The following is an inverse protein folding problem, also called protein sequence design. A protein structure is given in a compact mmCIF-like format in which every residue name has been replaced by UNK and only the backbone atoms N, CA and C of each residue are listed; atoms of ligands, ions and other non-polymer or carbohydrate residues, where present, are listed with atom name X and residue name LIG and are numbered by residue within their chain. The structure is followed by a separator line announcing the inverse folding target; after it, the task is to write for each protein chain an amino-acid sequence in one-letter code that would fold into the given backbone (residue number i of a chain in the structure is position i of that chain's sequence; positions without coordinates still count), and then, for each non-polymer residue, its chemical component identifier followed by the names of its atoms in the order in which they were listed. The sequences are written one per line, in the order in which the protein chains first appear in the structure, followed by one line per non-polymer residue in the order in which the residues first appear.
data_IF_647418686092
#
_entry.id   IF_647418686092
#
_cell.length_a   1.000
_cell.length_b   1.000
_cell.length_c   1.000
_cell.angle_alpha   90.00
_cell.angle_beta   90.00
_cell.angle_gamma   90.00
#
_symmetry.space_group_name_H-M   'P 1'
#
loop_
_entity.id
_entity.type
_entity.pdbx_description
1 polymer ?
#
# COMPACT_ATOMS: atom_id res chain seq x y z
N UNK A 1 19.36 10.07 -23.41
CA UNK A 1 18.32 9.79 -23.08
C UNK A 1 17.82 8.47 -23.72
N UNK A 2 16.92 7.32 -22.70
CA UNK A 2 16.64 6.21 -23.17
C UNK A 2 15.79 6.70 -24.37
N UNK A 3 16.20 5.74 -25.42
CA UNK A 3 15.41 5.58 -26.63
C UNK A 3 14.38 4.19 -27.32
N UNK A 4 14.49 3.74 -25.95
CA UNK A 4 13.85 2.13 -26.14
C UNK A 4 12.63 2.09 -25.46
N UNK A 5 12.46 2.80 -24.93
CA UNK A 5 11.49 2.46 -23.16
C UNK A 5 10.53 4.04 -23.63
N UNK A 6 8.91 3.58 -23.34
CA UNK A 6 8.33 4.84 -23.66
C UNK A 6 8.77 6.15 -22.37
N UNK A 7 8.21 7.16 -22.54
CA UNK A 7 8.67 7.89 -21.09
C UNK A 7 7.21 8.26 -20.41
N UNK A 8 7.25 7.45 -19.74
CA UNK A 8 5.99 7.54 -18.42
C UNK A 8 6.34 7.73 -17.25
N UNK A 9 7.60 8.38 -17.10
CA UNK A 9 8.23 9.00 -15.83
C UNK A 9 9.26 9.83 -16.19
N UNK A 10 8.84 11.01 -15.59
CA UNK A 10 10.18 12.07 -15.30
C UNK A 10 10.97 11.52 -14.61
N UNK A 11 12.37 11.03 -15.24
CA UNK A 11 13.54 9.97 -14.66
C UNK A 11 14.54 11.76 -14.41
N UNK A 12 15.38 11.01 -13.00
CA UNK A 12 16.23 12.24 -13.30
C UNK A 12 17.17 11.92 -13.78
N UNK A 13 17.91 13.00 -14.47
CA UNK A 13 19.14 12.75 -15.60
C UNK A 13 20.71 12.26 -15.32
N UNK A 14 20.40 11.37 -13.99
CA UNK A 14 21.82 10.59 -13.64
C UNK A 14 21.39 8.87 -13.56
N UNK A 15 22.01 8.27 -13.53
CA UNK A 15 22.03 6.89 -13.53
C UNK A 15 22.72 6.16 -11.80
N UNK A 16 21.75 5.83 -10.71
CA UNK A 16 22.74 4.93 -9.78
C UNK A 16 22.92 3.72 -10.18
N UNK A 17 24.36 3.38 -9.50
CA UNK A 17 24.99 2.35 -9.64
C UNK A 17 25.25 1.89 -8.08
N UNK A 18 24.86 2.48 -7.25
CA UNK A 18 25.16 1.96 -5.87
C UNK A 18 24.23 2.41 -4.59
N UNK A 19 23.89 1.64 -3.65
CA UNK A 19 23.18 2.19 -2.67
C UNK A 19 23.74 1.51 -1.46
N UNK A 20 23.58 1.75 -0.02
CA UNK A 20 23.92 1.57 0.74
C UNK A 20 23.49 2.48 2.32
N UNK A 21 22.55 1.87 2.95
CA UNK A 21 21.72 2.49 3.89
C UNK A 21 20.51 3.23 3.01
N UNK A 22 20.74 4.69 3.16
CA UNK A 22 20.22 5.60 3.32
C UNK A 22 21.10 6.42 1.73
N UNK A 23 21.85 6.00 1.84
CA UNK A 23 22.60 6.76 0.72
C UNK A 23 22.68 6.29 -0.57
N UNK A 24 22.67 6.90 -1.91
CA UNK A 24 22.56 5.98 -3.32
C UNK A 24 23.90 6.97 -3.88
N UNK A 25 24.87 6.43 -4.70
CA UNK A 25 25.62 7.02 -5.72
C UNK A 25 25.22 6.43 -7.10
N UNK A 26 25.73 7.77 -7.90
CA UNK A 26 25.67 7.81 -9.31
C UNK A 26 27.00 7.29 -9.94
N UNK A 27 26.85 7.17 -11.55
CA UNK A 27 27.88 6.61 -11.97
C UNK A 27 29.22 7.79 -12.29
N UNK A 28 28.97 8.96 -11.79
CA UNK A 28 29.87 10.30 -11.35
C UNK A 28 30.09 10.40 -9.72
N UNK A 29 29.90 9.21 -9.43
CA UNK A 29 30.33 9.50 -8.04
C UNK A 29 30.08 10.00 -6.60
N UNK A 30 28.62 11.16 -7.10
CA UNK A 30 28.30 12.10 -6.77
C UNK A 30 27.26 10.91 -5.68
N UNK A 31 26.98 11.47 -4.22
CA UNK A 31 26.20 10.64 -3.27
C UNK A 31 25.13 11.42 -2.70
N UNK A 32 23.93 11.30 -2.98
CA UNK A 32 22.57 11.21 -2.32
C UNK A 32 22.29 10.80 -1.21
N UNK A 33 21.18 11.02 -0.88
CA UNK A 33 20.45 10.86 0.59
C UNK A 33 18.82 10.68 -0.01
N UNK A 34 18.55 9.44 0.21
CA UNK A 34 17.24 9.21 -0.67
C UNK A 34 16.40 9.49 0.73
N UNK A 35 15.32 10.36 0.67
CA UNK A 35 14.25 10.56 1.71
C UNK A 35 12.72 9.95 1.04
N UNK A 36 13.07 9.44 -0.38
CA UNK A 36 11.68 8.89 -1.20
C UNK A 36 12.07 8.14 -0.89
N UNK A 37 12.78 6.71 -0.85
CA UNK A 37 12.97 5.53 -0.36
C UNK A 37 12.54 4.69 -1.79
N UNK A 38 12.53 5.09 -2.53
CA UNK A 38 12.26 4.34 -3.94
C UNK A 38 10.45 4.43 -3.84
N UNK A 39 10.02 5.62 -3.46
CA UNK A 39 8.46 6.15 -3.67
C UNK A 39 8.00 5.09 -2.74
N UNK A 40 8.80 5.22 -1.02
CA UNK A 40 8.08 4.40 -0.12
C UNK A 40 8.27 2.73 0.02
N UNK A 41 9.41 2.50 -0.79
CA UNK A 41 9.59 1.44 -1.31
C UNK A 41 10.90 0.33 -0.16
N UNK A 42 11.93 1.46 -0.24
CA UNK A 42 12.83 0.28 0.44
C UNK A 42 13.15 1.41 2.02
N UNK A 43 11.85 0.12 2.95
CA UNK A 43 12.21 0.99 4.19
C UNK A 43 13.16 0.48 4.68
N UNK A 44 13.91 -0.76 4.49
CA UNK A 44 14.50 -0.68 5.42
C UNK A 44 15.83 0.02 4.69
N UNK A 45 15.99 0.95 4.01
CA UNK A 45 17.27 1.53 3.14
C UNK A 45 17.96 0.12 2.09
N UNK A 46 19.14 0.19 1.43
CA UNK A 46 19.76 -0.19 0.63
C UNK A 46 20.96 -1.15 1.20
N UNK A 47 21.06 -2.54 0.44
CA UNK A 47 21.97 -3.04 0.50
C UNK A 47 22.53 -3.86 2.03
N UNK A 48 20.87 -4.25 2.32
CA UNK A 48 20.52 -5.16 3.57
C UNK A 48 21.25 -6.95 3.89
N UNK A 49 21.99 -7.13 4.32
CA UNK A 49 22.81 -8.40 3.95
C UNK A 49 21.68 -9.33 4.13
N UNK A 50 21.18 -9.30 5.52
CA UNK A 50 19.74 -10.43 5.77
C UNK A 50 18.79 -10.55 4.72
N UNK A 51 18.76 -9.80 3.95
CA UNK A 51 17.57 -9.61 2.95
C UNK A 51 18.69 -9.87 1.57
N UNK A 52 19.80 -9.76 1.14
CA UNK A 52 20.52 -10.20 -0.03
C UNK A 52 20.77 -11.89 -0.07
N UNK A 53 21.34 -12.10 1.14
CA UNK A 53 21.55 -13.33 1.29
C UNK A 53 20.17 -14.84 1.14
N UNK A 54 19.34 -13.93 1.87
CA UNK A 54 17.81 -14.64 1.96
C UNK A 54 17.24 -15.02 0.02
N UNK A 55 17.46 -13.94 -0.22
CA UNK A 55 16.83 -14.10 -2.08
C UNK A 55 17.99 -14.83 -2.88
N UNK A 56 19.17 -14.85 -2.50
CA UNK A 56 20.30 -15.24 -3.12
C UNK A 56 19.93 -17.12 -3.00
N UNK A 57 19.63 -17.57 -1.85
CA UNK A 57 19.28 -18.95 -1.63
C UNK A 57 18.11 -18.84 -2.45
N UNK A 58 17.32 -18.16 -3.01
CA UNK A 58 15.95 -18.52 -3.42
C UNK A 58 15.73 -18.66 -5.20
N UNK A 59 17.11 -18.10 -5.88
CA UNK A 59 17.46 -18.18 -6.99
C UNK A 59 17.39 -19.41 -7.87
N UNK A 60 17.39 -20.36 -7.37
CA UNK A 60 17.00 -21.70 -7.74
C UNK A 60 15.52 -22.55 -7.85
N UNK A 61 15.04 -21.29 -7.51
CA UNK A 61 13.47 -21.77 -6.27
C UNK A 61 12.48 -21.29 -6.80
N UNK A 62 12.26 -20.77 -8.69
CA UNK A 62 11.60 -19.71 -9.09
C UNK A 62 10.42 -19.90 -8.90
N UNK A 63 9.81 -21.20 -8.87
CA UNK A 63 8.62 -21.99 -9.36
C UNK A 63 7.66 -21.46 -8.21
N UNK A 64 6.41 -20.56 -7.90
CA UNK A 64 5.17 -20.68 -7.35
C UNK A 64 4.17 -22.08 -7.52
N UNK A 65 4.42 -23.03 -8.41
CA UNK A 65 3.47 -23.91 -8.23
C UNK A 65 2.96 -24.77 -7.28
N UNK A 66 3.88 -25.05 -6.47
CA UNK A 66 4.10 -26.05 -5.03
C UNK A 66 4.00 -25.44 -4.04
N UNK A 67 4.00 -26.14 -3.16
CA UNK A 67 3.47 -25.52 -1.47
C UNK A 67 4.80 -25.09 -1.31
N UNK A 68 4.60 -23.92 -0.12
CA UNK A 68 5.77 -23.27 0.17
C UNK A 68 5.56 -22.72 1.56
N UNK A 69 6.44 -23.10 2.34
CA UNK A 69 6.32 -22.55 3.71
C UNK A 69 6.84 -21.29 3.45
N UNK A 70 7.45 -20.62 3.17
CA UNK A 70 7.67 -18.92 2.69
C UNK A 70 6.48 -18.62 2.56
N UNK A 71 5.88 -18.69 1.27
CA UNK A 71 4.16 -17.81 1.65
C UNK A 71 3.44 -18.10 2.98
N UNK A 72 3.75 -19.34 3.20
CA UNK A 72 2.57 -19.06 4.82
C UNK A 72 3.12 -18.69 5.78
N UNK A 73 4.57 -19.04 5.76
CA UNK A 73 5.24 -17.46 7.08
C UNK A 73 4.65 -16.05 6.60
N UNK A 74 4.60 -15.50 5.76
CA UNK A 74 4.22 -14.35 5.05
C UNK A 74 3.25 -13.95 5.51
N UNK A 75 2.24 -14.89 4.58
CA UNK A 75 1.16 -14.92 4.81
C UNK A 75 0.44 -14.66 6.53
N UNK A 76 0.87 -15.90 7.35
CA UNK A 76 0.59 -15.65 8.68
C UNK A 76 1.17 -14.28 9.54
N UNK A 77 2.66 -14.22 9.29
CA UNK A 77 2.83 -12.68 9.54
C UNK A 77 2.02 -11.02 9.33
N UNK A 78 1.84 -11.39 7.67
CA UNK A 78 0.73 -10.22 7.71
C UNK A 78 -0.58 -10.29 8.58
N UNK A 79 -1.58 -11.23 8.32
CA UNK A 79 -2.84 -11.75 8.59
C UNK A 79 -3.44 -12.28 9.73
N UNK A 80 -2.37 -12.88 10.76
CA UNK A 80 -3.05 -13.85 11.93
C UNK A 80 -3.31 -12.86 12.83
N UNK A 81 -2.65 -12.02 13.10
CA UNK A 81 -3.30 -11.01 14.44
C UNK A 81 -4.67 -10.35 13.96
N UNK A 82 -4.98 -10.14 12.73
CA UNK A 82 -5.91 -9.06 12.54
C UNK A 82 -7.17 -10.55 11.46
N UNK A 83 -7.03 -11.69 12.20
CA UNK A 83 -7.72 -12.99 11.45
C UNK A 83 -8.11 -13.09 9.91
N UNK A 84 -7.13 -12.88 9.27
CA UNK A 84 -7.01 -12.19 7.40
C UNK A 84 -6.16 -13.72 7.27
N UNK A 85 -6.18 -13.49 6.13
CA UNK A 85 -5.37 -14.75 4.59
C UNK A 85 -5.00 -13.56 3.69
N UNK A 86 -4.24 -14.42 3.15
CA UNK A 86 -3.41 -13.57 2.17
C UNK A 86 -3.57 -14.22 0.52
N UNK A 87 -4.12 -13.37 -0.16
CA UNK A 87 -3.57 -13.66 -1.89
C UNK A 87 -2.34 -12.55 -2.24
N UNK A 88 -1.28 -13.12 -2.81
CA UNK A 88 -0.04 -12.69 -3.05
C UNK A 88 -0.54 -11.77 -4.69
N UNK A 89 -0.01 -11.40 -4.95
CA UNK A 89 0.34 -10.84 -6.48
C UNK A 89 1.92 -9.75 -6.38
N UNK A 90 2.12 -8.95 -7.40
CA UNK A 90 3.17 -8.86 -7.71
C UNK A 90 3.40 -6.95 -7.50
N UNK A 91 1.91 -6.40 -7.24
CA UNK A 91 2.37 -5.11 -7.44
C UNK A 91 0.72 -4.48 -6.24
N UNK A 92 1.18 -3.06 -6.18
CA UNK A 92 -0.25 -2.48 -5.36
C UNK A 92 -1.40 -2.75 -6.43
N UNK A 93 -1.12 -2.16 -7.60
CA UNK A 93 -2.50 -2.52 -8.39
C UNK A 93 -3.30 -3.67 -8.56
N UNK A 94 -2.44 -4.70 -8.50
CA UNK A 94 -2.88 -6.22 -8.91
C UNK A 94 -3.68 -7.12 -7.56
N UNK A 95 -2.83 -6.55 -6.13
CA UNK A 95 -3.54 -6.37 -5.28
C UNK A 95 -5.37 -5.51 -4.85
N UNK A 96 -5.09 -4.12 -5.64
CA UNK A 96 -6.48 -3.27 -5.73
C UNK A 96 -7.37 -4.14 -6.07
N UNK A 97 -6.63 -4.81 -7.69
CA UNK A 97 -7.50 -5.66 -8.47
C UNK A 97 -7.68 -6.66 -8.01
N UNK A 98 -7.29 -7.37 -6.96
CA UNK A 98 -8.22 -8.65 -6.43
C UNK A 98 -8.75 -8.56 -5.52
N UNK A 99 -8.57 -7.51 -4.28
CA UNK A 99 -9.44 -6.88 -3.30
C UNK A 99 -11.00 -6.38 -4.17
N UNK A 100 -11.13 -5.42 -5.36
CA UNK A 100 -12.21 -5.14 -6.05
C UNK A 100 -12.74 -6.30 -6.62
N UNK A 101 -12.65 -7.23 -7.22
CA UNK A 101 -13.11 -8.15 -7.58
C UNK A 101 -13.49 -9.48 -6.25
N UNK A 102 -12.96 -9.50 -5.03
CA UNK A 102 -13.55 -9.97 -4.35
C UNK A 102 -14.60 -9.55 -3.57
N UNK A 103 -14.67 -8.08 -3.42
CA UNK A 103 -15.59 -7.37 -2.86
C UNK A 103 -16.92 -7.62 -3.48
N UNK A 104 -16.86 -7.64 -5.19
CA UNK A 104 -18.07 -8.01 -5.61
C UNK A 104 -18.62 -9.01 -5.98
N UNK A 105 -17.39 -10.04 -5.65
CA UNK A 105 -18.04 -11.33 -5.66
C UNK A 105 -18.29 -11.99 -4.21
N UNK A 106 -18.05 -11.34 -3.52
CA UNK A 106 -18.75 -11.85 -1.65
C UNK A 106 -20.18 -11.34 -1.63
N UNK A 107 -20.04 -9.82 -2.01
CA UNK A 107 -21.38 -9.36 -1.75
C UNK A 107 -22.54 -9.52 -2.98
N UNK A 108 -22.18 -9.89 -3.68
CA UNK A 108 -23.24 -9.69 -5.48
C UNK A 108 -23.61 -8.60 -5.72
N UNK A 109 -22.96 -7.49 -5.20
CA UNK A 109 -23.09 -6.15 -5.75
C UNK A 109 -22.25 -5.77 -6.49
N UNK A 110 -22.79 -4.95 -7.40
CA UNK A 110 -21.64 -4.11 -8.39
C UNK A 110 -20.93 -2.90 -8.11
N UNK A 111 -21.47 -2.03 -7.33
CA UNK A 111 -21.10 -0.27 -6.17
C UNK A 111 -19.78 -0.31 -5.84
N UNK A 112 -18.87 0.84 -6.11
CA UNK A 112 -17.90 0.65 -5.14
C UNK A 112 -17.72 2.19 -4.78
N UNK A 113 -17.66 2.54 -3.20
CA UNK A 113 -16.82 3.88 -3.55
C UNK A 113 -15.59 3.91 -3.10
N UNK A 114 -15.36 5.33 -4.03
CA UNK A 114 -13.99 5.83 -3.22
C UNK A 114 -13.57 7.13 -2.83
N UNK A 115 -12.73 7.67 -2.54
CA UNK A 115 -12.42 8.97 -2.64
C UNK A 115 -11.69 9.97 -3.32
N UNK A 116 -12.23 10.97 -3.60
CA UNK A 116 -11.37 12.06 -4.38
C UNK A 116 -9.84 12.19 -3.93
N UNK A 117 -8.91 12.25 -4.70
CA UNK A 117 -7.30 12.37 -4.59
C UNK A 117 -6.70 11.24 -4.18
N UNK A 118 -7.70 10.21 -4.14
CA UNK A 118 -7.17 8.91 -3.93
C UNK A 118 -5.92 8.28 -4.83
N UNK A 119 -5.13 7.32 -4.95
CA UNK A 119 -4.64 6.64 -5.58
C UNK A 119 -4.06 5.25 -5.52
N UNK A 120 -4.93 4.50 -6.56
CA UNK A 120 -5.35 2.67 -6.31
C UNK A 120 -4.32 2.01 -7.20
N UNK A 121 -4.05 2.39 -8.14
CA UNK A 121 -2.85 1.99 -9.41
C UNK A 121 -3.39 2.35 -10.51
N UNK A 122 -2.66 1.94 -11.40
CA UNK A 122 -2.64 2.05 -13.14
C UNK A 122 -3.93 1.23 -14.00
N UNK A 123 -3.87 -0.13 -13.43
CA UNK A 123 -4.81 -0.84 -14.18
C UNK A 123 -5.91 -0.76 -14.43
N UNK A 124 -6.57 -1.00 -15.29
CA UNK A 124 -8.04 -0.66 -15.18
C UNK A 124 -9.11 -0.68 -14.30
N UNK A 125 -8.91 -1.53 -13.40
CA UNK A 125 -9.76 -1.86 -12.12
C UNK A 125 -9.14 -0.83 -11.41
N UNK A 126 -7.54 -0.36 -11.05
CA UNK A 126 -7.30 -0.02 -10.01
C UNK A 126 -7.23 1.42 -10.28
N UNK A 127 -7.54 1.67 -11.80
CA UNK A 127 -7.44 3.25 -12.12
C UNK A 127 -8.98 3.69 -12.55
N UNK A 128 -9.93 2.81 -12.56
CA UNK A 128 -11.55 3.22 -12.14
C UNK A 128 -11.29 3.47 -10.74
N UNK A 129 -10.90 3.16 -9.83
CA UNK A 129 -11.00 3.37 -8.26
C UNK A 129 -9.89 4.24 -7.82
N UNK A 130 -9.29 5.03 -8.62
CA UNK A 130 -8.41 6.40 -8.07
C UNK A 130 -8.61 7.61 -8.80
N UNK A 131 -8.88 8.05 -7.26
CA UNK A 131 -9.87 9.94 -7.45
C UNK A 131 -8.78 10.53 -8.46
N UNK A 132 -8.53 10.39 -8.94
CA UNK A 132 -7.62 11.53 -10.26
C UNK A 132 -7.80 11.33 -11.19
N UNK A 133 -8.69 12.86 -11.72
CA UNK A 133 -9.37 12.76 -13.19
C UNK A 133 -8.23 12.80 -14.18
N UNK A 134 -7.47 13.45 -14.35
CA UNK A 134 -5.85 13.94 -15.01
C UNK A 134 -5.40 12.67 -15.27
N UNK A 135 -5.22 11.39 -14.33
CA UNK A 135 -4.39 10.61 -14.85
C UNK A 135 -5.66 9.42 -15.60
N UNK A 136 -6.94 9.86 -15.51
CA UNK A 136 -8.03 8.85 -16.68
C UNK A 136 -8.34 9.90 -17.49
N UNK A 137 -7.42 10.23 -18.30
CA UNK A 137 -8.01 10.91 -19.11
C UNK A 137 -7.83 10.59 -20.57
N UNK A 138 -8.56 9.81 -21.54
CA UNK A 138 -7.56 9.03 -23.16
C UNK A 138 -8.12 7.50 -22.46
N UNK A 139 -8.51 7.37 -21.52
CA UNK A 139 -8.14 5.54 -20.92
C UNK A 139 -9.67 5.45 -20.77
N UNK A 140 -10.91 5.89 -20.95
CA UNK A 140 -12.20 5.20 -20.80
C UNK A 140 -12.19 4.44 -22.65
N UNK A 141 -13.61 3.32 -22.19
CA UNK A 141 -14.22 3.95 -20.59
C UNK A 141 -14.18 2.97 -19.79
N UNK A 142 -14.01 3.40 -18.48
CA UNK A 142 -13.33 2.57 -17.30
C UNK A 142 -14.38 1.35 -16.67
N UNK A 143 -13.98 0.25 -15.66
CA UNK A 143 -14.74 -0.13 -15.16
C UNK A 143 -16.20 0.38 -14.39
N UNK A 144 -17.40 -0.02 -14.86
CA UNK A 144 -18.11 1.11 -13.95
C UNK A 144 -18.71 0.31 -12.86
N UNK A 145 -19.59 1.25 -12.81
CA UNK A 145 -19.97 1.07 -10.97
C UNK A 145 -19.00 1.68 -9.71
N UNK A 146 -18.32 2.41 -10.31
CA UNK A 146 -17.30 3.31 -9.40
C UNK A 146 -18.00 4.77 -8.99
N UNK A 147 -17.76 5.34 -7.98
CA UNK A 147 -18.48 6.50 -7.48
C UNK A 147 -17.08 7.00 -6.57
N UNK A 148 -17.10 8.29 -6.48
CA UNK A 148 -16.13 9.01 -5.71
C UNK A 148 -16.59 10.24 -4.61
N UNK A 149 -16.90 10.26 -3.44
CA UNK A 149 -16.99 11.07 -2.30
C UNK A 149 -15.94 12.04 -2.08
N UNK A 150 -15.84 13.04 -1.13
CA UNK A 150 -14.85 14.02 -0.69
C UNK A 150 -14.62 13.28 0.68
N UNK A 151 -13.04 13.52 0.58
CA UNK A 151 -12.18 12.73 1.57
C UNK A 151 -12.61 13.33 2.99
N UNK A 152 -12.25 13.02 4.12
CA UNK A 152 -12.82 13.70 5.32
C UNK A 152 -14.38 14.77 5.69
N UNK A 153 -15.21 14.18 4.62
CA UNK A 153 -16.49 14.95 4.57
C UNK A 153 -17.20 13.85 5.07
N UNK A 154 -17.92 14.02 6.47
CA UNK A 154 -19.22 13.72 6.73
C UNK A 154 -20.56 13.36 5.31
N UNK A 155 -20.47 14.68 4.80
CA UNK A 155 -21.16 14.15 3.93
C UNK A 155 -21.33 13.08 3.25
N UNK A 156 -20.21 12.48 2.89
CA UNK A 156 -20.04 11.07 2.35
C UNK A 156 -20.73 10.32 2.74
N UNK A 157 -21.18 9.83 3.89
CA UNK A 157 -21.36 8.63 4.59
C UNK A 157 -22.81 9.08 3.99
N UNK A 158 -23.88 9.38 3.54
CA UNK A 158 -25.05 9.44 2.75
C UNK A 158 -24.53 8.70 1.37
N UNK A 159 -23.63 8.60 0.82
CA UNK A 159 -23.40 8.09 -0.49
C UNK A 159 -23.15 5.87 -0.11
N UNK A 160 -22.98 6.09 1.02
CA UNK A 160 -22.61 4.71 1.56
C UNK A 160 -23.81 3.67 2.25
N UNK A 161 -24.16 2.88 0.73
CA UNK A 161 -26.00 2.31 1.06
C UNK A 161 -25.38 0.96 0.51
N UNK A 162 -26.96 0.62 0.69
CA UNK A 162 -27.07 -1.23 0.24
C UNK A 162 -26.79 -1.88 -1.03
N UNK A 163 -26.59 -0.53 -1.65
CA UNK A 163 -26.03 -1.37 -3.24
C UNK A 163 -24.65 -1.44 -3.31
N UNK A 164 -24.01 -1.05 -2.46
CA UNK A 164 -22.11 -0.45 -2.34
C UNK A 164 -22.14 -2.18 -2.20
N UNK A 165 -20.85 -2.47 -3.04
CA UNK A 165 -20.20 -3.87 -2.78
C UNK A 165 -18.74 -3.53 -2.05
N UNK A 166 -18.26 -2.21 -1.81
CA UNK A 166 -17.56 -2.25 -0.95
C UNK A 166 -17.22 -0.56 -0.79
N UNK A 167 -16.50 0.36 0.51
CA UNK A 167 -15.89 1.47 0.26
C UNK A 167 -14.20 1.13 0.19
N UNK A 168 -13.41 1.66 -0.65
CA UNK A 168 -12.20 2.01 -0.52
C UNK A 168 -11.67 2.94 -0.17
N UNK A 169 -10.55 2.90 1.02
CA UNK A 169 -9.96 3.90 1.16
C UNK A 169 -8.40 3.98 1.42
N UNK A 170 -7.86 5.27 1.64
CA UNK A 170 -5.97 5.01 2.14
C UNK A 170 -6.54 6.25 3.51
N UNK A 171 -6.09 5.27 4.80
CA UNK A 171 -6.25 6.48 5.71
C UNK A 171 -5.11 7.44 5.61
N UNK A 172 -4.13 7.25 5.32
CA UNK A 172 -3.63 8.77 4.48
C UNK A 172 -3.28 8.83 3.38
N UNK A 173 -4.05 10.23 2.68
CA UNK A 173 -3.75 9.92 1.08
C UNK A 173 -2.48 10.34 0.49
N UNK A 174 -1.51 9.04 0.14
CA UNK A 174 -0.04 9.87 -0.05
C UNK A 174 -0.21 11.10 -1.44
N UNK A 175 -0.61 10.15 -2.54
CA UNK A 175 -0.46 10.82 -3.92
C UNK A 175 -1.28 12.25 -4.03
N UNK A 176 -2.95 11.98 -3.03
CA UNK A 176 -3.18 12.99 -2.74
C UNK A 176 -2.67 15.08 -1.51
N UNK A 177 -1.58 15.03 -1.11
CA UNK A 177 -0.82 15.50 -0.62
C UNK A 177 -0.42 15.73 0.79
N UNK A 178 -0.26 14.46 1.16
CA UNK A 178 -0.44 13.19 2.49
C UNK A 178 -1.25 13.95 3.81
N UNK A 179 -2.32 13.78 2.93
CA UNK A 179 -3.78 14.43 3.93
C UNK A 179 -4.29 12.75 4.61
N UNK A 180 -4.05 12.66 6.01
CA UNK A 180 -4.23 12.20 6.99
C UNK A 180 -6.10 11.97 7.06
N UNK A 181 -6.38 11.13 7.05
CA UNK A 181 -7.87 10.49 8.02
C UNK A 181 -8.34 10.89 8.60
N UNK A 182 -9.32 12.11 9.05
CA UNK A 182 -9.83 12.12 10.59
C UNK A 182 -10.71 10.81 11.41
N UNK A 183 -9.92 10.74 12.66
CA UNK A 183 -10.56 9.47 13.41
C UNK A 183 -11.68 8.72 12.98
N UNK A 184 -12.64 10.56 13.72
CA UNK A 184 -13.89 10.23 13.69
C UNK A 184 -15.00 9.78 12.44
N UNK A 185 -14.29 10.02 11.57
CA UNK A 185 -14.81 9.91 10.00
C UNK A 185 -14.42 8.68 9.23
N UNK A 186 -13.21 8.67 9.63
CA UNK A 186 -12.70 7.41 9.50
C UNK A 186 -13.89 5.73 10.46
N UNK A 187 -13.72 5.95 11.71
CA UNK A 187 -14.92 5.30 12.38
C UNK A 187 -16.36 5.41 11.86
N UNK A 188 -16.60 6.42 11.46
CA UNK A 188 -18.25 6.20 10.40
C UNK A 188 -17.85 6.04 9.19
N UNK A 189 -16.98 5.52 8.52
CA UNK A 189 -17.38 5.59 7.18
C UNK A 189 -17.13 3.63 7.53
N UNK A 190 -16.58 3.27 8.34
CA UNK A 190 -16.17 1.33 8.77
C UNK A 190 -17.94 1.47 9.02
N UNK A 191 -18.29 1.73 10.40
CA UNK A 191 -19.09 1.64 10.71
C UNK A 191 -20.52 1.62 9.93
N UNK A 192 -20.89 2.78 9.20
CA UNK A 192 -21.80 3.13 7.81
C UNK A 192 -21.17 1.92 6.76
N UNK A 193 -19.98 1.19 6.46
CA UNK A 193 -20.01 0.60 5.44
C UNK A 193 -20.51 -0.65 6.29
N UNK A 194 -20.21 -1.12 7.23
CA UNK A 194 -20.80 -2.56 7.66
C UNK A 194 -22.15 -2.53 7.64
N UNK A 195 -22.73 -1.54 8.00
CA UNK A 195 -24.24 -1.18 8.23
C UNK A 195 -25.09 -1.76 6.75
N UNK A 196 -24.15 -1.00 5.85
CA UNK A 196 -25.03 -1.33 4.58
C UNK A 196 -24.54 -2.56 3.81
N UNK A 197 -23.92 -3.24 4.60
CA UNK A 197 -23.40 -4.68 4.39
C UNK A 197 -22.73 -4.67 2.88
N UNK A 198 -21.76 -3.34 2.57
CA UNK A 198 -20.21 -3.12 1.95
C UNK A 198 -19.40 -3.82 2.71
N UNK A 199 -18.11 -4.57 1.82
CA UNK A 199 -17.30 -4.04 2.71
C UNK A 199 -16.30 -3.42 2.61
N UNK A 200 -15.19 -2.92 4.10
CA UNK A 200 -13.79 -1.97 3.94
C UNK A 200 -13.40 -2.66 3.76
N UNK A 201 -12.35 -1.71 2.42
CA UNK A 201 -11.08 -1.88 1.73
C UNK A 201 -10.44 -0.93 2.56
N UNK A 202 -8.89 -1.43 2.95
CA UNK A 202 -8.27 -0.06 3.25
C UNK A 202 -6.95 -0.33 2.35
N UNK A 203 -6.79 0.55 1.38
CA UNK A 203 -5.19 0.86 1.02
C UNK A 203 -4.24 1.02 1.21
N UNK A 204 -3.45 0.05 2.18
CA UNK A 204 -1.87 -0.09 3.00
C UNK A 204 -0.95 0.19 1.71
N UNK A 205 -1.11 -0.02 0.67
CA UNK A 205 0.29 -0.17 -0.25
C UNK A 205 1.42 1.17 -0.23
N UNK A 206 0.96 2.00 0.74
CA UNK A 206 1.76 3.18 1.01
C UNK A 206 2.03 3.17 2.40
N UNK A 207 1.05 3.11 3.30
CA UNK A 207 0.93 3.49 4.53
C UNK A 207 1.06 2.50 5.08
N UNK A 208 1.42 1.38 5.07
CA UNK A 208 1.84 -0.15 5.49
C UNK A 208 2.96 -0.47 5.99
N UNK A 209 3.84 -1.69 6.15
CA UNK A 209 4.91 -2.01 6.36
C UNK A 209 5.59 -1.24 7.12
N UNK A 210 5.19 -0.83 8.23
CA UNK A 210 6.34 0.24 9.59
C UNK A 210 5.91 1.61 9.46
N UNK A 211 5.24 1.65 8.01
CA UNK A 211 5.54 3.54 7.37
C UNK A 211 5.30 4.17 9.13
N UNK A 212 4.00 4.32 9.40
CA UNK A 212 3.62 5.09 10.08
C UNK A 212 3.74 4.76 11.88
N UNK A 213 4.58 3.66 11.76
CA UNK A 213 4.56 3.45 13.28
C UNK A 213 4.10 2.39 13.84
N UNK A 214 3.05 1.60 12.86
CA UNK A 214 2.47 0.01 12.94
C UNK A 214 2.55 -0.85 11.89
N UNK A 215 2.44 -1.94 12.33
CA UNK A 215 2.63 -2.48 11.18
C UNK A 215 1.88 -2.49 9.58
N UNK A 216 0.52 -2.11 9.75
CA UNK A 216 -0.22 -1.18 9.06
C UNK A 216 -1.22 -0.02 9.78
N UNK A 217 -1.45 1.15 9.29
CA UNK A 217 -1.80 2.52 9.67
C UNK A 217 -3.14 2.62 9.95
N UNK A 218 -4.07 1.57 9.92
CA UNK A 218 -5.41 1.48 10.36
C UNK A 218 -5.29 1.28 11.69
N UNK A 219 -4.22 0.34 12.33
CA UNK A 219 -4.34 0.09 13.89
C UNK A 219 -4.16 1.49 14.59
N UNK A 220 -3.81 2.58 13.80
CA UNK A 220 -3.74 3.98 14.42
C UNK A 220 -5.28 4.70 15.07
N UNK A 221 -5.75 4.16 13.99
CA UNK A 221 -7.33 4.57 14.25
C UNK A 221 -8.32 3.24 14.65
N UNK A 222 -7.82 2.02 14.85
CA UNK A 222 -8.07 1.06 15.95
C UNK A 222 -9.72 0.30 14.96
N UNK A 223 -9.42 0.80 13.53
CA UNK A 223 -10.14 0.09 12.38
C UNK A 223 -10.12 -1.25 12.22
N UNK A 224 -10.89 -1.63 11.92
CA UNK A 224 -11.63 -3.47 11.58
C UNK A 224 -12.33 -3.82 9.95
N UNK A 225 -10.98 -3.39 9.28
CA UNK A 225 -11.34 -3.74 8.10
C UNK A 225 -11.38 -5.07 7.67
N UNK A 226 -12.54 -5.18 6.24
CA UNK A 226 -12.77 -6.91 5.53
C UNK A 226 -11.49 -7.13 5.15
N UNK A 227 -10.77 -6.06 3.98
CA UNK A 227 -9.62 -6.39 2.88
C UNK A 227 -8.38 -5.01 3.44
N UNK A 228 -7.37 -5.50 3.41
CA UNK A 228 -6.56 -4.93 3.08
C UNK A 228 -5.73 -4.92 2.18
N UNK A 229 -5.13 -3.94 1.39
CA UNK A 229 -3.94 -4.13 0.21
C UNK A 229 -2.43 -3.42 0.71
N UNK A 230 -1.60 -4.65 0.20
CA UNK A 230 -0.26 -3.82 0.33
C UNK A 230 0.57 -4.44 -0.38
N UNK A 231 2.03 -4.00 -0.65
CA UNK A 231 3.31 -3.73 -1.85
C UNK A 231 4.14 -3.00 -1.48
N UNK A 232 4.76 -2.37 -1.58
CA UNK A 232 5.69 -1.51 -1.76
C UNK A 232 6.86 -1.76 -0.58
N UNK A 233 7.00 -1.34 0.19
CA UNK A 233 7.50 -2.15 1.72
C UNK A 233 7.74 -3.04 1.91
N UNK A 234 6.81 -4.17 1.56
CA UNK A 234 6.58 -5.58 2.07
C UNK A 234 7.88 -6.13 1.65
N UNK A 235 8.60 -6.00 0.44
CA UNK A 235 9.92 -6.85 -0.01
C UNK A 235 10.84 -6.02 0.09
N UNK A 236 10.78 -4.65 0.05
CA UNK A 236 12.45 -3.59 -0.10
C UNK A 236 12.47 -3.74 -1.31
N UNK A 237 12.10 -3.71 -2.15
CA UNK A 237 12.24 -3.48 -3.40
C UNK A 237 12.03 -4.67 -4.82
N UNK A 238 11.65 -5.58 -3.87
CA UNK A 238 11.61 -7.06 -4.72
C UNK A 238 10.04 -6.84 -5.07
N UNK A 239 10.00 -6.64 -6.84
CA UNK A 239 8.12 -6.78 -6.39
C UNK A 239 7.40 -7.77 -6.05
N UNK A 240 6.29 -7.32 -5.20
CA UNK A 240 5.40 -8.29 -4.57
C UNK A 240 4.16 -7.04 -4.08
N UNK A 241 2.80 -7.92 -4.30
CA UNK A 241 1.72 -7.06 -3.24
C UNK A 241 1.01 -8.72 -2.61
N UNK A 242 0.19 -7.79 -1.72
CA UNK A 242 -0.66 -8.73 -1.21
C UNK A 242 -1.84 -8.36 -0.89
N UNK A 243 -3.22 -8.77 -1.24
CA UNK A 243 -4.99 -8.44 -0.72
C UNK A 243 -4.61 -9.57 0.57
N UNK A 244 -5.06 -8.74 1.53
CA UNK A 244 -5.67 -9.38 3.02
C UNK A 244 -6.94 -10.08 3.00
N UNK A 245 -7.51 -10.73 3.26
CA UNK A 245 -9.24 -10.60 3.87
C UNK A 245 -9.32 -11.51 4.72
N UNK A 246 -10.87 -11.21 5.23
CA UNK A 246 -11.10 -11.64 6.47
C UNK A 246 -11.29 -13.23 5.84
N UNK A 247 -11.28 -14.34 6.96
CA UNK A 247 -10.80 -15.98 6.76
C UNK A 247 -12.20 -16.23 5.89
N UNK A 248 -13.06 -15.84 6.20
CA UNK A 248 -14.88 -15.80 5.90
C UNK A 248 -15.32 -15.43 4.16
N UNK A 249 -14.50 -14.81 3.76
CA UNK A 249 -14.07 -14.22 2.45
C UNK A 249 -13.42 -15.69 1.34
N UNK A 250 -12.85 -16.16 1.74
CA UNK A 250 -12.23 -17.33 1.03
C UNK A 250 -12.51 -17.92 0.60
N UNK A 251 -14.15 -18.46 0.76
CA UNK A 251 -15.42 -19.38 0.10
C UNK A 251 -15.42 -18.93 -1.05
N UNK A 252 -15.03 -17.37 -1.50
CA UNK A 252 -15.46 -16.49 -2.85
C UNK A 252 -14.19 -16.69 -3.55
N UNK A 253 -13.00 -16.89 -3.17
CA UNK A 253 -11.99 -16.68 -4.18
C UNK A 253 -11.16 -18.45 -3.95
N UNK A 254 -12.02 -19.30 -4.76
CA UNK A 254 -11.43 -20.95 -4.71
C UNK A 254 -10.46 -20.73 -6.24
N UNK A 255 -10.44 -22.27 -6.26
CA UNK A 255 -9.12 -22.33 -7.52
C UNK A 255 -9.49 -22.10 -8.68
N UNK A 256 -9.18 -21.22 -9.83
CA UNK A 256 -9.39 -20.86 -11.14
C UNK A 256 -10.37 -19.63 -10.99
N UNK A 257 -10.49 -19.11 -9.52
CA UNK A 257 -11.21 -17.74 -9.64
C UNK A 257 -10.17 -16.64 -9.63
N UNK A 258 -8.84 -16.38 -9.17
CA UNK A 258 -8.31 -15.65 -9.71
C UNK A 258 -6.77 -16.03 -9.48
N UNK A 259 -5.83 -15.10 -9.94
CA UNK A 259 -4.39 -15.60 -9.79
C UNK A 259 -3.51 -14.74 -10.63
N UNK A 260 -2.30 -14.97 -10.04
CA UNK A 260 -1.18 -14.24 -11.16
C UNK A 260 0.30 -15.11 -11.33
N UNK A 261 1.05 -15.44 -12.87
CA UNK A 261 1.96 -16.35 -12.89
C UNK A 261 3.32 -16.23 -11.73
N UNK A 262 3.41 -15.18 -11.15
CA UNK A 262 4.59 -14.59 -10.30
C UNK A 262 4.13 -14.51 -9.31
N UNK A 263 3.30 -14.94 -8.75
CA UNK A 263 2.49 -14.32 -7.30
C UNK A 263 3.19 -15.28 -6.37
N UNK A 264 3.39 -14.74 -5.30
CA UNK A 264 3.94 -15.47 -4.42
C UNK A 264 5.32 -16.20 -4.34
N UNK A 265 6.19 -15.63 -5.58
CA UNK A 265 7.39 -16.53 -6.00
C UNK A 265 8.68 -16.17 -4.72
N UNK A 266 9.24 -17.72 -4.57
CA UNK A 266 10.09 -17.71 -3.69
C UNK A 266 11.14 -16.56 -3.30
N UNK A 267 11.91 -15.72 -4.62
CA UNK A 267 12.28 -14.60 -4.45
C UNK A 267 11.70 -13.36 -3.62
N UNK A 268 10.34 -12.75 -3.83
CA UNK A 268 9.88 -12.14 -3.57
C UNK A 268 9.23 -12.49 -2.48
N UNK A 269 8.86 -13.57 -1.63
CA UNK A 269 8.67 -14.47 -0.46
C UNK A 269 9.74 -14.08 0.83
N UNK A 270 11.14 -15.03 0.19
CA UNK A 270 12.14 -14.69 1.03
C UNK A 270 12.40 -13.56 1.31
N UNK A 271 12.47 -12.18 0.70
CA UNK A 271 12.70 -10.74 0.74
C UNK A 271 11.74 -10.36 1.89
N UNK A 272 10.36 -10.19 1.39
CA UNK A 272 9.45 -10.23 2.48
C UNK A 272 9.12 -10.58 3.71
N UNK A 273 9.52 -12.03 3.93
CA UNK A 273 9.59 -12.75 5.14
C UNK A 273 11.00 -12.31 5.91
N UNK A 274 12.07 -11.66 5.48
CA UNK A 274 12.54 -11.02 6.57
C UNK A 274 12.56 -9.37 6.28
N UNK A 275 11.37 -8.34 5.76
CA UNK A 275 11.06 -7.55 6.03
C UNK A 275 9.92 -7.46 7.02
N UNK A 276 9.31 -8.43 7.20
CA UNK A 276 8.68 -8.99 8.47
C UNK A 276 9.19 -8.82 9.42
N UNK A 277 10.39 -9.66 9.73
CA UNK A 277 10.77 -10.02 10.91
C UNK A 277 11.67 -8.98 11.60
N UNK A 278 12.45 -7.84 10.73
CA UNK A 278 12.65 -6.81 10.69
C UNK A 278 11.66 -5.59 11.28
N UNK A 279 10.45 -5.63 11.01
CA UNK A 279 9.24 -4.74 11.27
C UNK A 279 8.64 -5.13 12.84
N UNK A 280 9.65 -5.24 13.74
CA UNK A 280 9.55 -6.02 15.15
C UNK A 280 9.14 -4.61 15.86
N UNK A 281 8.62 -4.88 17.35
CA UNK A 281 7.65 -3.85 18.13
C UNK A 281 8.96 -2.72 18.63
N UNK A 282 10.52 -2.79 18.68
CA UNK A 282 11.83 -2.05 18.64
C UNK A 282 11.76 -0.94 17.49
N UNK A 283 12.09 -1.91 16.55
CA UNK A 283 11.79 -0.50 15.06
C UNK A 283 10.91 -0.01 14.86
N UNK A 284 9.35 -0.33 14.73
CA UNK A 284 8.47 0.36 14.89
C UNK A 284 7.84 1.47 15.88
N UNK A 285 9.23 1.41 17.42
CA UNK A 285 9.13 2.53 18.05
C UNK A 285 9.60 3.38 17.51
N UNK A 286 10.85 2.62 16.73
CA UNK A 286 11.81 3.86 16.62
C UNK A 286 11.44 4.70 15.45
N UNK A 287 10.99 4.18 14.34
CA UNK A 287 9.89 4.86 13.55
C UNK A 287 8.73 5.76 14.04
N UNK A 288 7.91 5.66 15.11
CA UNK A 288 7.14 6.63 16.07
C UNK A 288 8.23 7.71 16.64
N UNK A 289 9.45 7.36 17.14
CA UNK A 289 10.47 8.44 17.87
C UNK A 289 11.01 9.26 16.88
N UNK A 290 11.59 8.50 15.90
CA UNK A 290 11.61 9.75 14.53
C UNK A 290 11.11 10.41 14.18
N UNK A 291 9.73 9.91 13.63
CA UNK A 291 8.32 10.82 13.38
C UNK A 291 8.37 12.08 14.32
N UNK A 292 8.12 11.69 15.96
CA UNK A 292 7.46 12.71 16.28
C UNK A 292 8.85 13.50 16.46
N UNK A 293 9.82 13.00 16.34
CA UNK A 293 11.48 14.10 16.40
C UNK A 293 11.30 15.09 15.01
N UNK A 294 11.07 14.37 13.81
CA UNK A 294 11.02 15.23 12.53
C UNK A 294 9.66 16.10 12.60
N UNK A 295 8.33 15.67 12.67
CA UNK A 295 7.44 16.70 13.10
C UNK A 295 7.95 17.66 14.38
N UNK A 296 8.16 17.60 15.22
CA UNK A 296 8.53 18.76 16.17
C UNK A 296 9.57 19.42 15.90
N UNK A 297 11.23 19.24 14.86
CA UNK A 297 11.93 20.10 13.78
C UNK A 297 11.30 21.03 13.61
N UNK A 298 10.03 20.07 12.09
CA UNK A 298 9.44 21.29 11.06
C UNK A 298 8.57 22.27 11.35
N UNK A 299 8.04 21.99 13.16
CA UNK A 299 6.66 22.75 13.28
C UNK A 299 7.68 23.75 14.05
N UNK A 300 9.29 23.60 14.73
CA UNK A 300 9.90 25.06 15.58
C UNK A 300 10.45 25.44 14.17
N UNK A 301 10.74 25.14 12.96
CA UNK A 301 11.25 26.11 11.63
C UNK A 301 10.48 26.70 11.04
N UNK A 302 8.86 25.97 11.04
CA UNK A 302 7.55 26.87 10.20
C UNK A 302 7.37 27.85 11.04
N UNK A 303 7.96 28.31 12.48
CA UNK A 303 7.26 29.56 12.92
C UNK A 303 7.86 30.93 12.67
N UNK A 304 8.88 30.72 11.83
CA UNK A 304 9.75 31.34 11.53
C UNK A 304 9.65 31.16 9.73
N UNK A 305 8.93 30.70 8.93
CA UNK A 305 8.93 30.93 7.70
C UNK A 305 7.47 31.23 7.03
N UNK A 306 6.99 31.73 6.98
CA UNK A 306 5.46 32.93 6.72
C UNK A 306 5.03 31.85 5.55
N UNK A 307 6.09 31.11 4.30
CA UNK A 307 5.64 30.35 3.16
C UNK A 307 5.11 29.22 3.64
N UNK A 308 5.26 28.14 5.50
CA UNK A 308 5.04 27.35 5.26
C UNK A 308 3.41 27.67 5.96
N UNK A 309 2.35 27.10 5.36
CA UNK A 309 0.96 27.49 5.66
C UNK A 309 0.78 26.15 6.78
N UNK A 310 1.22 24.92 6.50
CA UNK A 310 0.51 23.77 7.53
C UNK A 310 2.00 22.23 7.01
N UNK A 311 1.60 22.07 8.55
CA UNK A 311 2.31 20.42 8.15
C UNK A 311 1.67 19.11 8.40
N UNK A 312 1.35 18.21 7.76
CA UNK A 312 0.53 17.60 7.28
C UNK A 312 1.52 16.12 8.10
N UNK A 313 0.96 15.05 8.12
CA UNK A 313 1.69 13.36 7.94
C UNK A 313 0.95 12.48 9.22
N UNK A 314 1.33 11.39 8.95
CA UNK A 314 1.31 10.35 10.20
C UNK A 314 2.94 9.22 9.90
N UNK A 315 3.25 9.51 11.22
CA UNK A 315 4.50 8.94 11.52
C UNK A 315 5.63 9.04 10.37
N UNK A 316 6.42 8.70 9.56
CA UNK A 316 7.46 8.95 8.48
C UNK A 316 6.70 9.35 7.16
N UNK A 317 5.71 9.42 7.15
CA UNK A 317 4.80 10.00 5.84
C UNK A 317 4.24 11.45 5.86
N UNK A 318 5.27 12.39 5.89
CA UNK A 318 5.48 13.78 5.81
C UNK A 318 5.20 14.61 4.91
#
# INVERSE_FOLDING_TARGET
MMQHVFPTYNRFPFEIVSGNGFKLTDNKGMTYLDFTSGIGVCGLGYNVSKLNEAVEKQVWHTSNLYESSLQESVAKKLGEAHGMIASFCNSGAEANEAAFKLARKATGKSEVLAFDHSFHGRTYGSLSLTGNDGIKEGFGPLVPGVSFATYNDFAALDEINDQKAAVILEVVQGEGGVVVGDASWLKAVEEKAHEAGALLIIDEVQTGMGRTGKLFAFENFDLNPDIVTVAKGLANGIPVGAMLGKKELAKFFGPGTHGSTFAGNPLAMAAADVVLDELNAEFLKGVSEKADFIKFLLEQKAKNIDAIESISGLGLMV
#
